data_IF_107756863051
#
_entry.id   IF_107756863051
#
_cell.length_a   1.000
_cell.length_b   1.000
_cell.length_c   1.000
_cell.angle_alpha   90.00
_cell.angle_beta   90.00
_cell.angle_gamma   90.00
#
_symmetry.space_group_name_H-M   'P 1'
#
loop_
_entity.id
_entity.type
_entity.pdbx_description
1 polymer ?
#
# COMPACT_ATOMS: atom_id res chain seq x y z
N UNK A 1 1.26 10.99 -24.47
CA UNK A 1 0.17 9.87 -24.27
C UNK A 1 -0.93 10.80 -23.50
N UNK A 2 -2.22 11.39 -24.40
CA UNK A 2 -3.35 11.19 -24.10
C UNK A 2 -4.23 10.54 -23.10
N UNK A 3 -4.73 10.68 -21.70
CA UNK A 3 -5.49 9.58 -20.83
C UNK A 3 -6.75 9.94 -21.07
N UNK A 4 -7.63 8.78 -20.94
CA UNK A 4 -8.84 8.75 -20.86
C UNK A 4 -9.45 9.97 -19.92
N UNK A 5 -10.56 10.71 -20.27
CA UNK A 5 -11.55 11.68 -19.47
C UNK A 5 -11.79 10.71 -18.11
N UNK A 6 -12.47 9.36 -18.23
CA UNK A 6 -12.71 8.95 -16.86
C UNK A 6 -11.53 8.46 -16.14
N UNK A 7 -10.63 9.15 -16.30
CA UNK A 7 -9.17 8.70 -15.22
C UNK A 7 -9.29 9.97 -14.33
N UNK A 8 -9.43 10.95 -14.65
CA UNK A 8 -9.61 12.43 -14.41
C UNK A 8 -10.46 12.40 -13.12
N UNK A 9 -11.31 11.98 -12.92
CA UNK A 9 -12.76 11.69 -12.08
C UNK A 9 -11.97 11.41 -10.75
N UNK A 10 -11.05 10.10 -10.61
CA UNK A 10 -10.63 10.00 -9.73
C UNK A 10 -9.54 10.53 -8.65
N UNK A 11 -9.70 10.48 -7.62
CA UNK A 11 -9.04 11.10 -6.46
C UNK A 11 -7.37 10.20 -6.45
N UNK A 12 -6.39 10.96 -6.20
CA UNK A 12 -5.41 10.11 -5.31
C UNK A 12 -6.05 9.16 -3.99
N UNK A 13 -5.71 7.45 -3.88
CA UNK A 13 -6.29 6.86 -2.81
C UNK A 13 -5.77 7.16 -1.68
N UNK A 14 -6.58 7.70 -0.53
CA UNK A 14 -5.85 7.94 0.62
C UNK A 14 -5.18 6.99 1.22
N UNK A 15 -5.94 5.67 1.11
CA UNK A 15 -4.87 4.17 1.78
C UNK A 15 -3.50 4.44 0.68
N UNK A 16 -3.30 4.72 0.09
CA UNK A 16 -2.04 4.52 -0.85
C UNK A 16 -0.86 5.62 -0.06
N UNK A 17 -1.37 6.90 0.37
CA UNK A 17 -0.80 8.00 0.40
C UNK A 17 -0.40 7.74 2.04
N UNK A 18 -0.78 6.93 3.05
CA UNK A 18 -1.01 6.51 4.15
C UNK A 18 0.28 5.36 4.12
N UNK A 19 0.45 4.36 3.10
CA UNK A 19 1.30 3.51 3.20
C UNK A 19 2.59 3.95 2.57
N UNK A 20 2.36 4.59 1.61
CA UNK A 20 3.95 5.31 1.42
C UNK A 20 4.44 6.42 2.39
N UNK A 21 3.71 7.12 3.07
CA UNK A 21 4.08 7.92 4.04
C UNK A 21 4.91 6.99 5.70
N UNK A 22 4.55 5.77 5.95
CA UNK A 22 4.80 5.16 6.68
C UNK A 22 5.91 4.22 5.93
N UNK A 23 5.90 3.91 4.75
CA UNK A 23 7.24 3.83 4.10
C UNK A 23 8.79 4.19 4.07
N UNK A 24 8.25 5.68 4.18
CA UNK A 24 9.25 6.96 3.98
C UNK A 24 9.59 6.70 5.57
N UNK A 25 8.67 6.69 6.30
CA UNK A 25 9.21 7.72 8.36
C UNK A 25 9.88 5.98 8.46
N UNK A 26 10.20 4.99 7.86
CA UNK A 26 10.17 3.69 8.23
C UNK A 26 11.84 4.01 7.40
N UNK A 27 12.26 3.93 6.52
CA UNK A 27 13.11 4.63 5.59
C UNK A 27 14.13 5.67 6.06
N UNK A 28 13.27 6.35 6.87
CA UNK A 28 14.28 7.48 8.39
C UNK A 28 14.84 6.95 9.27
N UNK A 29 14.71 5.78 9.43
CA UNK A 29 15.22 5.00 11.07
C UNK A 29 13.94 5.22 12.22
N UNK A 30 12.45 6.16 11.67
CA UNK A 30 11.70 6.30 12.65
C UNK A 30 10.91 4.98 12.83
N UNK A 31 10.64 4.48 14.21
CA UNK A 31 9.58 3.11 14.15
C UNK A 31 8.44 3.60 14.43
N UNK A 32 7.76 2.89 13.23
CA UNK A 32 6.72 3.06 13.07
C UNK A 32 5.78 1.82 13.22
N UNK A 33 4.86 1.90 13.90
CA UNK A 33 3.81 0.43 13.88
C UNK A 33 2.51 0.67 12.74
N UNK A 34 3.16 0.08 11.74
CA UNK A 34 1.81 -0.05 10.65
C UNK A 34 0.48 -0.36 10.87
N UNK A 35 -0.77 0.19 11.13
CA UNK A 35 -1.63 -0.79 11.20
C UNK A 35 -3.06 -0.15 9.94
N UNK A 36 -2.26 0.06 9.31
CA UNK A 36 -2.89 0.25 7.78
C UNK A 36 -2.72 -0.90 6.44
N UNK A 37 -2.22 -1.82 6.88
CA UNK A 37 -2.44 -2.71 5.96
C UNK A 37 -3.15 -3.64 6.41
N UNK A 38 -4.44 -4.27 4.75
CA UNK A 38 -4.99 -4.79 5.42
C UNK A 38 -4.98 -6.82 4.94
N UNK A 39 -3.62 -6.79 4.70
CA UNK A 39 -2.95 -8.65 4.13
C UNK A 39 -2.97 -9.24 6.08
N UNK A 40 -3.11 -10.66 5.83
CA UNK A 40 -2.59 -11.39 6.59
C UNK A 40 -0.82 -11.22 6.90
N UNK A 41 -0.12 -10.99 7.67
CA UNK A 41 1.19 -10.83 8.51
C UNK A 41 2.17 -12.52 7.52
N UNK A 42 1.21 -13.29 7.62
CA UNK A 42 1.71 -15.24 7.26
C UNK A 42 1.65 -15.02 5.98
N UNK A 43 2.89 -15.29 5.25
CA UNK A 43 2.75 -16.16 3.95
C UNK A 43 1.78 -17.12 3.53
N UNK A 44 1.09 -17.45 2.47
CA UNK A 44 0.33 -18.37 2.01
C UNK A 44 0.86 -19.29 2.08
N UNK A 45 0.05 -20.37 2.87
CA UNK A 45 0.51 -21.71 3.24
C UNK A 45 1.14 -22.91 1.74
N UNK A 46 2.45 -23.92 2.00
CA UNK A 46 3.15 -24.26 1.04
C UNK A 46 2.05 -25.36 0.15
N UNK A 47 0.82 -26.20 0.79
CA UNK A 47 -0.29 -27.24 0.27
C UNK A 47 -1.15 -25.99 -0.41
N UNK A 48 -1.01 -24.78 -0.84
CA UNK A 48 -1.90 -24.05 -1.45
C UNK A 48 -1.12 -23.69 -3.00
N UNK A 49 -0.08 -23.86 -2.45
CA UNK A 49 1.16 -23.37 -3.32
C UNK A 49 1.67 -24.05 -4.44
N UNK A 50 1.53 -25.49 -4.17
CA UNK A 50 1.88 -26.79 -5.15
C UNK A 50 0.45 -27.65 -6.29
#
# INVERSE_FOLDING_TARGET
MQLSSRLERFSEPETLKMAKLGRELRSQGIDVIDLSLGEPDFDTPEHIKE
#
